data_IF_254073291496
#
_entry.id   IF_254073291496
#
_cell.length_a   1.000
_cell.length_b   1.000
_cell.length_c   1.000
_cell.angle_alpha   90.00
_cell.angle_beta   90.00
_cell.angle_gamma   90.00
#
_symmetry.space_group_name_H-M   'P 1'
#
loop_
_entity.id
_entity.type
_entity.pdbx_description
1 polymer ?
#
# COMPACT_ATOMS: atom_id res chain seq x y z
N UNK A 1 9.72 -14.57 -11.96
CA UNK A 1 9.53 -14.72 -10.43
C UNK A 1 9.51 -13.37 -9.22
N UNK A 2 10.19 -12.51 -10.28
CA UNK A 2 10.24 -11.29 -9.53
C UNK A 2 8.98 -10.39 -9.39
N UNK A 3 8.04 -10.41 -10.66
CA UNK A 3 7.29 -9.65 -10.30
C UNK A 3 5.64 -10.08 -9.17
N UNK A 4 5.95 -11.85 -8.96
CA UNK A 4 5.43 -12.38 -8.16
C UNK A 4 6.02 -12.09 -6.37
N UNK A 5 7.35 -12.16 -6.63
CA UNK A 5 7.54 -11.47 -5.27
C UNK A 5 7.28 -9.91 -4.93
N UNK A 6 7.69 -9.53 -5.98
CA UNK A 6 6.97 -7.73 -5.32
C UNK A 6 5.52 -8.02 -5.83
N UNK A 7 4.33 -8.69 -5.54
CA UNK A 7 3.19 -9.04 -5.34
C UNK A 7 2.97 -8.63 -3.84
N UNK A 8 3.49 -9.55 -3.02
CA UNK A 8 3.59 -10.32 -1.75
C UNK A 8 4.25 -9.00 -1.31
N UNK A 9 5.37 -8.43 -2.10
CA UNK A 9 5.84 -7.31 -0.98
C UNK A 9 5.27 -6.22 -0.72
N UNK A 10 4.42 -5.84 -1.83
CA UNK A 10 3.14 -4.78 -2.16
C UNK A 10 2.21 -4.99 -0.65
N UNK A 11 1.95 -5.99 -0.65
CA UNK A 11 0.53 -6.18 0.24
C UNK A 11 1.49 -6.55 1.71
N UNK A 12 2.67 -6.58 2.21
CA UNK A 12 3.33 -7.10 3.30
C UNK A 12 3.45 -5.74 3.80
N UNK A 13 4.05 -4.84 2.85
CA UNK A 13 4.33 -3.73 3.21
C UNK A 13 3.37 -2.99 3.75
N UNK A 14 2.25 -3.18 2.74
CA UNK A 14 0.70 -2.28 3.64
C UNK A 14 0.48 -2.93 4.54
N UNK A 15 0.68 -4.01 4.86
CA UNK A 15 0.12 -3.92 6.05
C UNK A 15 0.70 -3.83 7.73
N UNK A 16 2.03 -3.97 7.21
CA UNK A 16 3.43 -3.41 8.29
C UNK A 16 2.97 -1.94 8.05
N UNK A 17 2.65 -0.79 7.23
CA UNK A 17 2.68 0.44 7.22
C UNK A 17 1.23 0.95 8.17
N UNK A 18 0.15 -0.05 7.90
CA UNK A 18 -1.26 -0.43 8.82
C UNK A 18 -1.42 -0.35 9.98
N UNK A 19 -0.61 -1.47 10.43
CA UNK A 19 -0.65 -1.87 11.79
C UNK A 19 0.19 -1.17 12.66
N UNK A 20 1.07 -0.32 12.33
CA UNK A 20 2.38 0.49 13.28
C UNK A 20 2.23 0.52 14.47
N UNK A 21 0.46 0.82 14.87
CA UNK A 21 0.84 1.10 16.41
C UNK A 21 -0.05 -0.21 16.94
N UNK A 22 -0.41 -0.93 16.27
CA UNK A 22 -1.17 -1.80 16.94
C UNK A 22 -0.26 -3.45 17.27
N UNK A 23 0.61 -3.39 16.36
CA UNK A 23 2.09 -3.82 16.84
C UNK A 23 3.28 -2.93 17.58
N UNK A 24 3.21 -1.58 17.58
CA UNK A 24 3.82 -0.80 18.60
C UNK A 24 3.42 -1.37 20.15
N UNK A 25 2.09 -1.33 20.49
CA UNK A 25 0.95 -1.86 21.53
C UNK A 25 1.45 -2.96 21.58
N UNK A 26 2.20 -4.41 20.94
CA UNK A 26 2.43 -5.54 21.26
C UNK A 26 3.95 -5.81 21.37
N UNK A 27 4.40 -4.68 21.58
CA UNK A 27 6.06 -4.32 21.87
C UNK A 27 6.79 -4.88 20.40
N UNK A 28 6.42 -4.25 19.10
CA UNK A 28 6.87 -5.06 17.95
C UNK A 28 7.15 -3.54 17.14
N UNK A 29 8.44 -3.63 16.30
CA UNK A 29 8.34 -2.54 15.32
C UNK A 29 8.96 -3.39 14.29
N UNK A 30 8.60 -3.55 13.14
CA UNK A 30 8.51 -3.94 11.88
C UNK A 30 9.42 -2.74 10.88
N UNK A 31 8.96 -1.53 10.75
CA UNK A 31 9.35 -0.43 10.25
C UNK A 31 10.67 -0.24 10.10
N UNK A 32 11.91 0.03 9.06
CA UNK A 32 13.41 -0.35 8.56
C UNK A 32 13.69 0.54 8.94
N UNK A 33 14.69 0.76 10.15
CA UNK A 33 15.42 1.58 10.76
C UNK A 33 16.50 2.86 9.99
N UNK A 34 17.08 1.81 9.18
CA UNK A 34 17.94 3.24 8.09
C UNK A 34 16.62 3.79 6.92
N UNK A 35 15.69 3.44 6.78
CA UNK A 35 14.61 4.75 6.11
C UNK A 35 14.21 5.96 6.78
N UNK A 36 14.13 5.40 8.22
CA UNK A 36 13.59 6.09 9.43
C UNK A 36 14.72 7.63 10.30
N UNK A 37 16.29 6.76 10.42
CA UNK A 37 17.25 7.07 10.02
C UNK A 37 17.51 8.44 9.13
N UNK A 38 17.32 7.66 7.99
CA UNK A 38 17.82 8.60 6.84
C UNK A 38 17.05 10.58 6.84
N UNK A 39 15.73 9.60 7.17
CA UNK A 39 15.01 11.20 7.82
C UNK A 39 14.83 11.53 8.46
N UNK A 40 16.19 11.60 9.69
CA UNK A 40 16.29 12.13 10.91
C UNK A 40 15.17 12.12 12.47
N UNK A 41 14.71 10.25 11.77
CA UNK A 41 13.47 9.98 13.17
C UNK A 41 14.52 8.34 13.59
N UNK A 42 14.74 8.38 14.77
CA UNK A 42 14.95 7.22 15.26
C UNK A 42 13.51 6.69 16.07
N UNK A 43 13.54 5.57 15.99
CA UNK A 43 12.04 4.54 15.81
C UNK A 43 12.62 4.05 16.97
N UNK A 44 13.21 4.19 18.03
CA UNK A 44 13.11 4.49 19.28
C UNK A 44 12.05 5.23 20.09
N UNK A 45 11.98 6.33 19.63
CA UNK A 45 11.27 7.39 20.16
C UNK A 45 10.09 7.41 19.55
N UNK A 46 9.32 6.33 18.76
CA UNK A 46 8.07 5.90 18.30
C UNK A 46 7.29 5.81 19.66
N UNK A 47 6.14 6.87 19.35
CA UNK A 47 4.68 6.72 20.69
C UNK A 47 3.68 7.50 19.88
N UNK A 48 2.51 6.69 20.36
CA UNK A 48 0.98 7.23 19.57
C UNK A 48 0.84 8.46 19.80
N UNK A 49 0.26 9.64 19.18
CA UNK A 49 0.06 10.67 19.03
C UNK A 49 0.49 11.87 19.29
N UNK A 50 2.20 11.46 18.86
CA UNK A 50 3.02 12.67 18.71
C UNK A 50 3.67 12.33 17.01
N UNK A 51 3.30 12.90 16.40
CA UNK A 51 4.02 13.41 14.82
C UNK A 51 5.20 13.86 15.24
N UNK A 52 6.00 13.28 14.15
CA UNK A 52 7.59 14.00 13.90
C UNK A 52 7.42 14.02 12.31
N UNK A 53 8.39 15.25 11.83
CA UNK A 53 8.34 15.42 10.59
C UNK A 53 9.32 13.94 10.07
N UNK A 54 10.07 13.89 10.35
CA UNK A 54 10.82 12.69 10.17
C UNK A 54 10.50 11.57 9.83
N UNK A 55 9.89 10.78 10.76
CA UNK A 55 8.48 9.65 10.76
C UNK A 55 7.61 9.96 9.42
N UNK A 56 6.56 11.17 9.03
CA UNK A 56 5.80 11.54 7.99
C UNK A 56 6.75 11.26 7.06
N UNK A 57 8.24 11.64 7.11
CA UNK A 57 9.15 11.14 5.27
C UNK A 57 9.65 10.16 5.20
N UNK A 58 9.62 9.34 6.35
CA UNK A 58 9.92 7.99 6.26
C UNK A 58 8.86 7.06 6.05
N UNK A 59 7.38 7.74 6.37
CA UNK A 59 6.01 6.69 5.94
C UNK A 59 5.90 7.28 4.45
N UNK A 60 6.59 7.93 4.22
CA UNK A 60 5.83 8.37 2.63
C UNK A 60 6.88 8.06 1.74
N UNK A 61 8.25 7.62 2.02
CA UNK A 61 8.88 6.93 1.51
C UNK A 61 8.76 5.31 1.37
N UNK A 62 8.34 4.74 2.48
CA UNK A 62 7.59 3.65 2.20
C UNK A 62 6.41 3.38 1.54
N UNK A 63 5.44 4.27 1.96
CA UNK A 63 4.29 4.16 0.93
C UNK A 63 4.63 4.25 -0.48
N UNK A 64 6.07 4.91 -0.72
CA UNK A 64 5.99 5.17 -2.16
C UNK A 64 7.12 3.88 -2.73
N UNK A 65 7.08 3.23 -2.12
CA UNK A 65 8.09 1.67 -2.37
C UNK A 65 7.13 0.74 -2.35
N UNK A 66 5.78 1.06 -1.57
CA UNK A 66 4.75 -0.22 -1.12
C UNK A 66 4.15 -0.08 -2.88
N UNK A 67 3.41 1.15 -2.87
CA UNK A 67 3.10 1.64 -4.19
C UNK A 67 3.52 1.12 -5.49
N UNK A 68 4.67 1.36 -5.46
CA UNK A 68 5.44 0.80 -6.56
C UNK A 68 5.60 -1.04 -6.95
N UNK A 69 5.61 -1.84 -5.80
CA UNK A 69 5.34 -3.01 -5.70
C UNK A 69 3.90 -3.34 -5.60
N UNK A 70 2.77 -2.56 -5.76
CA UNK A 70 1.66 -2.39 -6.25
C UNK A 70 1.20 -2.32 -7.75
N UNK A 71 2.08 -2.02 -8.70
CA UNK A 71 2.10 -1.31 -9.55
C UNK A 71 2.62 -2.79 -10.74
N UNK A 72 3.51 -3.53 -9.87
CA UNK A 72 4.56 -4.60 -10.16
C UNK A 72 3.49 -5.95 -10.04
N UNK A 73 2.50 -5.94 -9.34
CA UNK A 73 1.91 -6.59 -8.22
C UNK A 73 0.03 -6.45 -9.97
N UNK A 74 -0.15 -5.67 -10.52
CA UNK A 74 -1.17 -5.22 -11.55
C UNK A 74 -1.01 -5.77 -12.50
N UNK A 75 1.06 -5.55 -12.78
CA UNK A 75 1.55 -6.08 -14.10
C UNK A 75 1.49 -7.39 -14.43
N UNK A 76 1.78 -8.41 -12.63
CA UNK A 76 1.47 -9.46 -12.70
C UNK A 76 0.02 -10.26 -13.18
N UNK A 77 -0.56 -9.68 -12.63
CA UNK A 77 -2.68 -9.67 -12.55
C UNK A 77 -2.59 -9.57 -14.44
N UNK A 78 -2.08 -9.06 -14.85
CA UNK A 78 -2.38 -8.96 -16.19
C UNK A 78 -1.77 -9.80 -17.19
N UNK A 79 -0.43 -10.60 -16.53
CA UNK A 79 -0.01 -11.69 -17.29
C UNK A 79 -0.95 -13.17 -17.23
N UNK A 80 -2.31 -13.20 -16.32
CA UNK A 80 -2.75 -14.06 -16.31
C UNK A 80 -4.04 -13.69 -17.53
N UNK A 81 -4.54 -14.82 -17.85
CA UNK A 81 -5.68 -14.66 -19.42
C UNK A 81 -6.84 -13.36 -18.97
N UNK A 82 -7.32 -12.77 -19.94
CA UNK A 82 -8.53 -11.78 -19.38
C UNK A 82 -9.69 -12.70 -19.24
N UNK A 83 -9.62 -14.14 -20.18
CA UNK A 83 -10.75 -15.41 -19.76
C UNK A 83 -10.70 -15.86 -17.57
N UNK A 84 -9.85 -16.14 -17.50
CA UNK A 84 -9.47 -16.31 -15.91
C UNK A 84 -9.71 -15.30 -15.05
N UNK A 85 -11.11 -14.88 -15.17
CA UNK A 85 -11.55 -13.80 -14.20
C UNK A 85 -11.53 -14.01 -13.19
N UNK A 86 -11.91 -15.17 -12.43
CA UNK A 86 -11.40 -15.31 -11.15
C UNK A 86 -10.42 -15.09 -10.27
N UNK A 87 -9.20 -15.94 -11.09
CA UNK A 87 -7.98 -15.71 -10.53
C UNK A 87 -7.62 -13.92 -10.77
N UNK A 88 -7.84 -12.93 -11.86
CA UNK A 88 -7.76 -11.79 -11.89
C UNK A 88 -8.53 -11.16 -10.75
N UNK A 89 -9.67 -11.22 -10.74
CA UNK A 89 -10.29 -10.85 -9.18
C UNK A 89 -9.75 -11.13 -8.09
N UNK A 90 -9.47 -12.25 -7.55
CA UNK A 90 -8.65 -12.52 -6.51
C UNK A 90 -7.35 -11.29 -6.88
N UNK A 91 -6.85 -11.20 -7.45
CA UNK A 91 -5.07 -10.28 -7.23
C UNK A 91 -5.94 -8.81 -7.11
N UNK A 92 -6.87 -8.64 -7.67
CA UNK A 92 -7.39 -7.13 -8.17
C UNK A 92 -8.09 -6.57 -6.68
N UNK A 93 -8.78 -7.53 -6.05
CA UNK A 93 -8.96 -7.30 -4.76
C UNK A 93 -8.20 -6.87 -3.41
N UNK A 94 -7.01 -7.84 -3.68
CA UNK A 94 -5.92 -8.06 -2.77
C UNK A 94 -5.20 -6.09 -3.23
N UNK A 95 -5.22 -6.10 -4.25
CA UNK A 95 -4.21 -4.59 -4.42
C UNK A 95 -4.90 -3.57 -4.25
N UNK A 96 -6.49 -3.34 -4.67
CA UNK A 96 -7.32 -2.37 -4.71
C UNK A 96 -7.22 -2.19 -3.50
N UNK A 97 -7.42 -2.99 -2.16
CA UNK A 97 -7.94 -3.09 -0.72
C UNK A 97 -6.25 -2.27 -0.01
N UNK A 98 -5.36 -2.70 -0.71
CA UNK A 98 -3.65 -2.36 -0.22
C UNK A 98 -3.64 -1.07 -0.75
N UNK A 99 -4.12 -0.76 -1.85
CA UNK A 99 -3.64 0.73 -2.89
C UNK A 99 -5.22 1.82 -1.25
N UNK A 100 -5.75 1.24 -1.61
CA UNK A 100 -6.96 2.45 -0.73
C UNK A 100 -5.89 2.36 1.02
N UNK A 101 -5.76 1.78 1.26
CA UNK A 101 -5.24 1.31 2.71
C UNK A 101 -3.76 2.42 2.75
N UNK A 102 -2.96 2.31 1.90
CA UNK A 102 -1.76 2.97 1.12
C UNK A 102 -2.30 5.15 1.30
N UNK A 103 -3.50 4.74 0.74
CA UNK A 103 -4.19 6.36 0.16
C UNK A 103 -5.07 7.11 1.86
N UNK A 104 -5.12 6.73 2.42
CA UNK A 104 -5.82 6.85 3.81
C UNK A 104 -4.29 6.84 4.61
N UNK A 105 -3.19 6.07 4.58
CA UNK A 105 -2.31 6.22 5.88
C UNK A 105 -1.52 7.28 4.77
N UNK A 106 -1.70 7.73 4.19
CA UNK A 106 -0.66 9.10 3.16
C UNK A 106 -1.63 10.16 3.54
N UNK A 107 -2.89 10.14 3.12
CA UNK A 107 -3.69 11.45 3.89
C UNK A 107 -3.42 11.62 5.24
N UNK A 108 -3.23 11.02 6.28
CA UNK A 108 -3.42 10.85 7.81
C UNK A 108 -2.01 10.07 8.17
N UNK A 109 -0.85 10.82 7.96
CA UNK A 109 0.21 9.98 8.35
C UNK A 109 0.31 10.24 10.01
N UNK A 110 0.17 11.07 10.28
CA UNK A 110 -0.26 11.54 12.37
C UNK A 110 -1.14 10.56 12.69
N UNK A 111 -1.93 9.47 12.31
CA UNK A 111 -2.72 8.52 12.78
C UNK A 111 -1.78 8.15 14.07
N UNK A 112 -2.53 7.60 14.89
CA UNK A 112 -2.19 6.77 15.98
C UNK A 112 -2.81 5.94 16.41
N UNK A 113 -3.87 4.93 15.86
CA UNK A 113 -4.27 4.05 15.80
C UNK A 113 -4.76 3.42 14.83
N UNK A 114 -4.81 2.27 14.43
CA UNK A 114 -5.32 1.80 12.85
C UNK A 114 -6.65 1.87 12.16
N UNK A 115 -7.60 2.24 13.38
CA UNK A 115 -8.94 2.58 13.05
C UNK A 115 -8.93 3.83 12.67
N UNK A 116 -7.86 4.46 12.29
CA UNK A 116 -8.37 6.14 11.46
C UNK A 116 -7.39 6.12 10.24
N UNK A 117 -6.96 4.73 9.84
CA UNK A 117 -6.55 4.95 8.68
C UNK A 117 -7.67 3.63 7.84
N UNK A 118 -8.36 2.98 8.80
CA UNK A 118 -9.32 1.63 7.57
C UNK A 118 -9.93 2.23 6.89
N UNK A 119 -9.80 1.35 6.05
CA UNK A 119 -10.69 1.41 4.61
C UNK A 119 -12.38 1.05 4.99
N UNK A 120 -12.84 1.50 4.59
CA UNK A 120 -14.83 1.77 5.06
C UNK A 120 -15.40 0.42 3.98
N UNK A 121 -16.23 -0.19 4.63
CA UNK A 121 -16.98 -1.37 4.13
C UNK A 121 -17.68 -0.76 2.93
N UNK A 122 -18.31 0.31 2.63
CA UNK A 122 -18.32 0.58 1.63
C UNK A 122 -17.49 0.79 0.34
N UNK A 123 -16.50 1.45 0.48
CA UNK A 123 -14.92 1.23 -0.08
C UNK A 123 -14.22 -0.31 -0.93
N UNK A 124 -14.80 -1.12 0.16
CA UNK A 124 -14.34 -2.06 0.00
C UNK A 124 -15.46 -2.82 -1.48
N UNK A 125 -16.93 -2.88 -1.20
CA UNK A 125 -17.63 -2.78 -1.83
C UNK A 125 -17.66 -2.30 -3.62
N UNK A 126 -17.25 -1.03 -3.71
CA UNK A 126 -16.94 -0.27 -4.58
C UNK A 126 -15.38 -0.90 -5.48
N UNK A 127 -14.85 -1.64 -4.84
CA UNK A 127 -13.42 -1.90 -5.00
C UNK A 127 -13.59 -2.92 -5.81
N UNK A 128 -14.29 -4.20 -5.10
CA UNK A 128 -15.07 -5.78 -5.50
C UNK A 128 -15.31 -5.35 -6.57
N UNK A 129 -16.71 -4.65 -6.77
CA UNK A 129 -17.28 -4.44 -8.32
C UNK A 129 -16.75 -3.92 -8.81
N UNK A 130 -16.31 -3.09 -8.82
CA UNK A 130 -14.94 -2.37 -10.04
C UNK A 130 -13.75 -3.30 -10.77
N UNK A 131 -13.45 -4.02 -9.79
CA UNK A 131 -12.22 -5.36 -10.61
C UNK A 131 -13.24 -6.08 -11.16
N UNK A 132 -14.08 -6.63 -10.50
CA UNK A 132 -15.43 -7.77 -11.06
C UNK A 132 -15.43 -7.08 -12.85
N UNK A 133 -15.87 -6.07 -13.10
CA UNK A 133 -16.29 -5.09 -14.37
C UNK A 133 -15.02 -4.90 -15.15
N UNK A 134 -14.23 -4.72 -14.75
CA UNK A 134 -12.08 -4.41 -15.37
C UNK A 134 -11.85 -6.20 -15.56
N UNK A 135 -12.11 -6.90 -14.81
CA UNK A 135 -11.19 -8.18 -14.75
C UNK A 135 -11.39 -8.88 -16.62
N UNK A 136 -12.07 -8.04 -17.38
CA UNK A 136 -11.37 -8.97 -18.86
C UNK A 136 -10.77 -7.87 -19.50
N UNK A 137 -10.93 -6.91 -18.65
CA UNK A 137 -10.15 -5.55 -20.29
C UNK A 137 -8.77 -4.76 -19.18
N UNK A 138 -7.60 -5.27 -20.09
CA UNK A 138 -6.26 -4.34 -19.58
C UNK A 138 -6.24 -3.27 -19.19
N UNK A 139 -7.06 -2.72 -19.88
CA UNK A 139 -7.40 -0.96 -19.86
C UNK A 139 -7.75 -0.78 -18.83
N UNK A 140 -9.02 -1.19 -18.32
CA UNK A 140 -9.95 -0.88 -17.26
C UNK A 140 -8.91 -1.05 -16.11
N UNK A 141 -8.68 -2.39 -15.98
CA UNK A 141 -7.43 -2.43 -14.95
C UNK A 141 -6.82 -1.41 -14.56
N UNK A 142 -5.66 -1.31 -15.62
CA UNK A 142 -4.63 0.21 -15.60
C UNK A 142 -5.04 1.05 -15.16
N UNK A 143 -6.52 1.63 -15.66
CA UNK A 143 -6.79 2.75 -15.16
C UNK A 143 -7.85 2.82 -14.33
N UNK A 144 -8.18 1.73 -13.29
CA UNK A 144 -8.70 1.26 -11.79
C UNK A 144 -7.65 2.04 -11.25
N UNK A 145 -6.59 1.05 -11.08
CA UNK A 145 -5.16 1.00 -10.21
C UNK A 145 -4.62 2.28 -10.37
N UNK A 146 -4.35 3.16 -11.47
CA UNK A 146 -4.44 4.68 -11.80
C UNK A 146 -5.33 5.22 -11.24
N UNK A 147 -6.50 5.16 -11.18
CA UNK A 147 -7.37 6.36 -10.08
C UNK A 147 -7.28 5.82 -8.69
N UNK A 148 -7.31 4.57 -8.34
CA UNK A 148 -7.00 4.12 -6.80
C UNK A 148 -6.15 5.00 -6.59
N UNK A 149 -4.42 4.25 -6.89
CA UNK A 149 -3.09 5.14 -6.54
C UNK A 149 -3.14 6.51 -6.85
N UNK A 150 -3.86 7.47 -7.04
CA UNK A 150 -4.00 8.62 -7.24
C UNK A 150 -3.46 9.77 -6.22
N UNK A 151 -2.75 10.13 -6.13
CA UNK A 151 -2.21 11.20 -4.83
C UNK A 151 -1.01 10.44 -4.01
N UNK A 152 -0.86 8.97 -4.52
CA UNK A 152 0.50 8.58 -3.88
C UNK A 152 1.71 8.58 -4.62
N UNK A 153 2.87 9.08 -3.27
CA UNK A 153 3.64 8.77 -4.09
C UNK A 153 4.16 7.55 -4.61
N UNK A 154 5.63 7.99 -5.64
CA UNK A 154 5.64 7.57 -6.52
C UNK A 154 7.43 7.40 -5.65
N UNK A 155 7.98 6.16 -6.10
CA UNK A 155 9.45 5.94 -5.71
C UNK A 155 10.00 6.38 -6.62
N UNK A 156 10.96 7.59 -6.21
CA UNK A 156 11.44 8.01 -7.30
C UNK A 156 12.68 7.00 -7.94
N UNK A 157 13.13 6.90 -8.90
CA UNK A 157 14.26 5.78 -9.11
C UNK A 157 15.41 6.64 -8.87
N UNK A 158 16.30 5.69 -8.23
CA UNK A 158 17.57 6.35 -7.81
C UNK A 158 17.98 6.81 -9.18
N UNK A 159 18.59 8.22 -9.47
CA UNK A 159 19.39 8.78 -10.14
C UNK A 159 20.75 8.21 -9.16
N UNK A 160 21.34 7.43 -9.57
CA UNK A 160 22.70 6.84 -9.46
C UNK A 160 23.77 7.82 -8.50
#
# INVERSE_FOLDING_TARGET
>A
LELSVSFGQGLQMTNILKDIWDDHERGACWLPRDVFAQAGFDLRELKPGRYHAGFGAGLERLIAIAHQHLRNAVSYTLLIPGSETGLRNFCLWAISMAALTLRNIHRRRDFSAGSQVKISRRSVKAAVLASQVSARSDLLVRLLFRVAGRGLPMAGERTG
#
